data_IF_974410662150
#
_entry.id   IF_974410662150
#
_cell.length_a   1.000
_cell.length_b   1.000
_cell.length_c   1.000
_cell.angle_alpha   90.00
_cell.angle_beta   90.00
_cell.angle_gamma   90.00
#
_symmetry.space_group_name_H-M   'P 1'
#
loop_
_entity.id
_entity.type
_entity.pdbx_description
1 polymer ?
#
# COMPACT_ATOMS: atom_id res chain seq x y z
N UNK A 1 -2.35 -7.39 -0.74
CA UNK A 1 -3.05 -5.77 -0.58
C UNK A 1 -2.57 -5.50 0.59
N UNK A 2 -1.57 -4.43 0.55
CA UNK A 2 -0.96 -3.54 1.71
C UNK A 2 -1.66 -2.60 2.60
N UNK A 3 -3.09 -2.70 2.51
CA UNK A 3 -4.00 -1.74 3.16
C UNK A 3 -4.11 -0.78 2.33
N UNK A 4 -4.85 0.51 3.09
CA UNK A 4 -5.53 1.60 2.35
C UNK A 4 -5.84 1.69 0.64
N UNK A 5 -7.14 0.20 0.74
CA UNK A 5 -7.71 0.28 -0.80
C UNK A 5 -8.66 1.68 -0.65
N UNK A 6 -9.29 2.23 0.40
CA UNK A 6 -10.32 3.41 -0.12
C UNK A 6 -9.22 4.32 1.01
N UNK A 7 -9.68 5.30 0.37
CA UNK A 7 -9.05 6.68 1.04
C UNK A 7 -10.07 6.52 2.60
N UNK A 8 -11.38 5.86 3.00
CA UNK A 8 -12.07 6.07 4.33
C UNK A 8 -12.77 7.03 4.64
N UNK A 9 -13.03 7.12 5.82
CA UNK A 9 -14.29 8.22 6.42
C UNK A 9 -13.77 8.90 7.70
N UNK A 10 -12.24 8.99 8.08
CA UNK A 10 -11.69 9.38 9.14
C UNK A 10 -11.12 10.76 9.14
N UNK A 11 -11.14 11.31 7.91
CA UNK A 11 -10.37 12.47 7.79
C UNK A 11 -11.78 13.18 7.26
N UNK A 12 -11.76 14.86 7.88
CA UNK A 12 -13.00 15.46 6.91
C UNK A 12 -13.10 16.09 5.84
N UNK A 13 -12.00 16.19 5.29
CA UNK A 13 -11.94 16.63 3.73
C UNK A 13 -11.77 15.24 2.72
N UNK A 14 -11.02 14.42 3.62
CA UNK A 14 -11.77 12.77 2.71
C UNK A 14 -13.34 12.67 2.33
N UNK A 15 -13.62 12.82 3.83
CA UNK A 15 -15.84 13.13 3.50
C UNK A 15 -15.93 13.53 2.36
N UNK A 16 -15.32 14.74 2.57
CA UNK A 16 -16.09 16.37 1.75
C UNK A 16 -16.03 15.60 0.32
N UNK A 17 -14.53 15.23 -0.20
CA UNK A 17 -14.12 15.16 -1.74
C UNK A 17 -14.60 13.64 -1.99
N UNK A 18 -14.75 12.19 -0.78
CA UNK A 18 -15.26 10.94 -1.58
C UNK A 18 -16.64 11.25 -2.32
N UNK A 19 -16.34 10.36 -3.76
CA UNK A 19 -17.44 10.77 -4.72
C UNK A 19 -18.47 9.72 -4.10
N UNK A 20 -18.48 8.83 -3.09
CA UNK A 20 -19.66 8.01 -2.19
C UNK A 20 -19.43 7.82 -1.19
N UNK A 21 -20.47 7.24 -0.65
CA UNK A 21 -20.17 6.36 0.60
C UNK A 21 -19.22 5.15 0.92
N UNK A 22 -18.72 4.81 1.71
CA UNK A 22 -17.70 3.85 2.38
C UNK A 22 -18.26 2.68 1.45
N UNK A 23 -19.25 2.61 1.66
CA UNK A 23 -20.50 1.32 1.48
C UNK A 23 -20.56 1.13 -0.27
N UNK A 24 -20.92 2.34 -0.56
CA UNK A 24 -20.99 2.76 -1.86
C UNK A 24 -19.76 2.45 -2.85
N UNK A 25 -18.77 2.64 -2.39
CA UNK A 25 -17.26 2.22 -2.86
C UNK A 25 -17.03 0.78 -2.18
N UNK A 26 -17.20 0.05 -1.36
CA UNK A 26 -16.86 -1.11 -1.21
C UNK A 26 -17.98 -1.97 -2.88
N UNK A 27 -19.11 -1.84 -2.74
CA UNK A 27 -19.86 -2.52 -3.41
C UNK A 27 -19.30 -2.17 -5.30
N UNK A 28 -18.83 -0.98 -5.29
CA UNK A 28 -18.54 -0.96 -6.99
C UNK A 28 -17.19 -1.36 -7.21
N UNK A 29 -16.02 -1.40 -6.05
CA UNK A 29 -14.79 -1.90 -6.46
C UNK A 29 -14.75 -3.14 -6.32
N UNK A 30 -15.93 -3.95 -5.64
CA UNK A 30 -15.56 -5.12 -5.68
C UNK A 30 -15.56 -6.40 -6.64
N UNK A 31 -16.71 -5.95 -7.91
CA UNK A 31 -16.36 -6.63 -9.12
C UNK A 31 -15.21 -6.49 -10.11
N UNK A 32 -14.90 -5.16 -10.13
CA UNK A 32 -13.54 -4.84 -10.89
C UNK A 32 -12.11 -5.15 -10.25
N UNK A 33 -12.28 -5.16 -9.25
CA UNK A 33 -10.91 -6.01 -8.12
C UNK A 33 -11.15 -7.42 -8.02
N UNK A 34 -11.73 -7.77 -8.34
CA UNK A 34 -12.00 -9.46 -8.40
C UNK A 34 -11.78 -9.72 -9.76
N UNK A 35 -12.61 -9.56 -11.05
CA UNK A 35 -11.74 -8.85 -12.18
C UNK A 35 -10.45 -8.88 -12.49
N UNK A 36 -9.95 -8.43 -12.20
CA UNK A 36 -8.39 -7.80 -12.08
C UNK A 36 -7.20 -9.05 -11.54
N UNK A 37 -7.89 -9.53 -10.66
CA UNK A 37 -7.57 -10.67 -9.82
C UNK A 37 -7.61 -12.18 -10.77
N UNK A 38 -8.62 -12.54 -11.13
CA UNK A 38 -8.62 -13.39 -12.13
C UNK A 38 -7.94 -13.34 -13.28
N UNK A 39 -8.08 -12.37 -13.81
CA UNK A 39 -6.66 -11.85 -15.06
C UNK A 39 -5.52 -12.28 -14.83
N UNK A 40 -4.76 -11.98 -13.04
CA UNK A 40 -3.67 -12.23 -13.07
C UNK A 40 -3.56 -13.92 -12.70
N UNK A 41 -4.74 -14.07 -12.65
CA UNK A 41 -4.80 -16.19 -12.33
C UNK A 41 -4.95 -16.88 -13.80
N UNK A 42 -5.46 -15.91 -14.60
CA UNK A 42 -5.35 -16.36 -15.88
C UNK A 42 -3.89 -16.48 -16.57
N UNK A 43 -3.31 -15.15 -16.40
CA UNK A 43 -1.56 -15.04 -16.99
C UNK A 43 -1.06 -16.02 -16.27
N UNK A 44 -1.30 -15.81 -14.99
CA UNK A 44 0.25 -16.67 -13.72
C UNK A 44 -0.13 -17.96 -13.38
N UNK A 45 -1.38 -18.45 -13.15
CA UNK A 45 -1.91 -19.53 -12.82
C UNK A 45 -2.16 -19.71 -11.77
N UNK A 46 -1.43 -19.38 -10.72
CA UNK A 46 -1.68 -19.31 -9.18
C UNK A 46 -0.73 -17.86 -8.84
N UNK A 47 -1.80 -17.07 -7.90
CA UNK A 47 -2.04 -16.01 -7.04
C UNK A 47 -1.99 -16.27 -5.75
N UNK A 48 -1.26 -15.62 -5.02
CA UNK A 48 -1.40 -16.05 -3.51
C UNK A 48 -1.29 -13.92 -3.38
N UNK A 49 -2.30 -13.81 -2.47
CA UNK A 49 -3.03 -12.18 -2.33
C UNK A 49 -2.49 -12.11 -0.13
N UNK A 50 -1.23 -12.05 0.03
CA UNK A 50 -1.13 -11.61 1.39
C UNK A 50 -1.73 -9.85 1.51
N UNK A 51 -2.76 -10.16 2.61
CA UNK A 51 -3.31 -9.47 3.03
C UNK A 51 -3.45 -8.37 4.81
N UNK A 52 -3.21 -6.91 4.47
CA UNK A 52 -3.10 -6.31 5.72
C UNK A 52 -3.69 -5.30 5.94
N UNK A 53 -4.12 -4.48 6.71
CA UNK A 53 -5.44 -3.09 6.50
C UNK A 53 -4.43 -2.34 6.31
N UNK A 54 -4.83 -1.21 6.41
CA UNK A 54 -4.29 0.19 6.33
C UNK A 54 -5.18 1.33 7.37
N UNK A 55 -4.94 2.29 7.38
CA UNK A 55 -5.03 3.40 8.39
C UNK A 55 -6.23 4.05 8.07
N UNK A 56 -6.31 4.14 6.63
CA UNK A 56 -7.58 5.12 6.70
C UNK A 56 -9.17 4.06 6.65
N UNK A 57 -8.93 2.47 6.12
CA UNK A 57 -9.99 1.73 6.33
C UNK A 57 -10.22 1.57 7.74
N UNK A 58 -9.92 2.33 8.98
CA UNK A 58 -10.10 2.15 10.19
C UNK A 58 -11.83 3.21 10.29
N UNK A 59 -12.81 2.87 11.07
CA UNK A 59 -13.83 3.48 11.60
C UNK A 59 -13.95 4.58 12.52
N UNK A 60 -12.67 4.20 13.49
CA UNK A 60 -12.15 5.65 14.37
C UNK A 60 -11.23 6.78 14.23
N UNK A 61 -11.94 7.73 14.17
CA UNK A 61 -10.22 8.66 14.49
C UNK A 61 -9.14 8.62 14.67
N UNK A 62 -9.28 7.89 16.09
CA UNK A 62 -7.98 7.54 16.89
C UNK A 62 -7.42 5.93 16.66
N UNK A 63 -6.49 5.39 16.17
CA UNK A 63 -5.89 4.66 15.73
C UNK A 63 -5.73 3.55 17.32
N UNK A 64 -6.72 2.18 17.09
CA UNK A 64 -6.42 1.45 18.56
C UNK A 64 -6.00 -0.24 17.86
N UNK A 65 -5.79 -0.69 19.22
CA UNK A 65 -4.50 -1.81 19.13
C UNK A 65 -5.73 -3.35 18.91
N UNK A 66 -6.89 -3.23 19.99
CA UNK A 66 -7.49 -4.31 20.04
C UNK A 66 -8.73 -4.29 18.75
N UNK A 67 -8.81 -5.48 17.97
CA UNK A 67 -9.35 -5.67 16.53
C UNK A 67 -9.42 -4.51 15.60
N UNK A 68 -7.95 -4.43 15.68
CA UNK A 68 -7.60 -3.29 14.77
C UNK A 68 -7.97 -3.20 12.95
N UNK A 69 -7.55 -4.72 12.67
CA UNK A 69 -8.10 -4.95 11.43
C UNK A 69 -9.52 -5.29 11.38
N UNK A 70 -10.10 -6.45 12.36
CA UNK A 70 -11.39 -6.34 12.31
C UNK A 70 -12.70 -5.50 12.27
N UNK A 71 -11.81 -4.03 12.83
CA UNK A 71 -12.69 -3.00 12.32
C UNK A 71 -12.27 -2.22 11.39
N UNK A 72 -12.31 -2.66 10.37
CA UNK A 72 -11.71 -2.37 8.94
C UNK A 72 -12.54 -2.10 7.50
N UNK A 73 -12.57 -1.61 6.92
CA UNK A 73 -12.96 -1.04 5.82
C UNK A 73 -11.69 -2.57 4.73
N UNK A 74 -10.94 -2.18 4.93
CA UNK A 74 -9.67 -2.69 4.09
C UNK A 74 -9.99 -4.41 4.33
N UNK A 75 -10.12 -5.00 5.65
CA UNK A 75 -10.66 -6.49 6.64
C UNK A 75 -11.11 -7.21 5.36
N UNK A 76 -12.46 -6.15 5.58
CA UNK A 76 -13.85 -6.87 5.49
C UNK A 76 -13.83 -6.76 3.78
N UNK A 77 -13.54 -6.05 3.10
CA UNK A 77 -13.16 -5.57 2.11
C UNK A 77 -12.40 -7.03 0.95
N UNK A 78 -11.12 -7.40 1.94
CA UNK A 78 -10.16 -8.45 1.70
C UNK A 78 -11.14 -9.69 1.76
N UNK A 79 -12.20 -10.01 2.16
CA UNK A 79 -12.79 -11.01 2.90
C UNK A 79 -13.97 -11.18 2.10
N UNK A 80 -14.83 -10.01 0.93
CA UNK A 80 -15.43 -9.76 0.44
C UNK A 80 -15.18 -10.92 -0.57
N UNK A 81 -13.58 -10.05 -1.96
CA UNK A 81 -13.01 -10.39 -2.86
C UNK A 81 -12.77 -12.06 -2.51
N UNK A 82 -12.44 -12.33 -1.12
CA UNK A 82 -12.32 -13.57 -1.01
C UNK A 82 -13.34 -14.46 -1.43
N UNK A 83 -14.36 -13.99 -0.76
CA UNK A 83 -16.31 -14.80 -1.13
C UNK A 83 -16.41 -14.98 -2.49
N UNK A 84 -16.37 -13.75 -3.39
CA UNK A 84 -16.61 -13.90 -4.56
C UNK A 84 -15.89 -14.82 -5.61
N UNK A 85 -14.23 -14.62 -4.84
CA UNK A 85 -13.08 -15.48 -6.08
C UNK A 85 -13.38 -16.82 -5.27
N UNK A 86 -13.62 -17.58 -4.22
CA UNK A 86 -13.34 -19.09 -3.64
C UNK A 86 -14.18 -20.04 -4.37
N UNK A 87 -14.69 -20.09 -5.54
CA UNK A 87 -14.84 -20.78 -6.46
C UNK A 87 -13.65 -21.15 -7.75
N UNK A 88 -12.51 -20.34 -7.18
CA UNK A 88 -11.49 -20.27 -8.34
C UNK A 88 -9.94 -20.91 -7.68
N UNK A 89 -9.35 -21.86 -7.48
CA UNK A 89 -9.11 -22.52 -6.81
C UNK A 89 -7.27 -22.51 -6.96
N UNK A 90 -7.37 -21.26 -7.80
CA UNK A 90 -5.48 -21.05 -8.70
C UNK A 90 -5.28 -19.63 -7.75
N UNK A 91 -6.62 -18.96 -6.75
CA UNK A 91 -6.02 -17.85 -5.95
C UNK A 91 -6.50 -18.68 -5.11
N UNK A 92 -5.25 -17.92 -3.53
CA UNK A 92 -5.02 -18.14 -2.06
C UNK A 92 -5.15 -16.95 -1.65
N UNK A 93 -6.06 -16.38 -0.84
CA UNK A 93 -5.90 -15.43 0.68
C UNK A 93 -5.10 -16.16 1.53
N UNK A 94 -4.60 -14.93 2.02
CA UNK A 94 -3.68 -14.79 3.44
C UNK A 94 -4.19 -13.26 4.07
N UNK A 95 -5.42 -13.14 4.30
CA UNK A 95 -6.03 -12.34 5.19
C UNK A 95 -5.54 -12.00 6.45
N UNK A 96 -4.80 -11.21 7.08
CA UNK A 96 -3.97 -10.87 8.24
C UNK A 96 -5.32 -10.42 9.41
N UNK A 97 -5.25 -11.49 10.49
CA UNK A 97 -6.03 -10.88 12.00
C UNK A 97 -5.00 -9.93 12.57
N UNK A 98 -4.18 -9.67 12.03
CA UNK A 98 -3.29 -8.70 12.97
C UNK A 98 -2.82 -7.95 12.00
N UNK A 99 -1.86 -7.00 12.71
CA UNK A 99 -1.23 -5.48 11.75
C UNK A 99 0.00 -5.91 11.05
N UNK A 100 0.18 -7.33 10.92
CA UNK A 100 1.14 -7.77 10.04
C UNK A 100 0.87 -9.14 9.18
N UNK A 101 1.35 -9.58 8.25
CA UNK A 101 1.28 -10.94 7.72
C UNK A 101 2.78 -11.41 7.20
N UNK A 102 3.17 -12.23 8.04
CA UNK A 102 4.10 -12.87 7.75
C UNK A 102 4.02 -14.08 6.17
N UNK A 103 4.90 -14.19 5.41
CA UNK A 103 4.61 -15.46 4.50
C UNK A 103 6.09 -15.59 3.45
N UNK A 104 6.30 -17.03 3.15
CA UNK A 104 7.74 -17.13 2.48
C UNK A 104 6.84 -17.51 1.06
N UNK A 105 8.06 -16.86 0.33
CA UNK A 105 8.48 -17.52 -1.48
C UNK A 105 9.70 -18.40 -1.22
N UNK A 106 9.48 -20.01 -1.94
CA UNK A 106 10.91 -20.72 -1.87
C UNK A 106 11.34 -20.59 -0.30
N UNK A 107 12.70 -20.13 0.20
CA UNK A 107 13.78 -20.14 1.19
C UNK A 107 13.30 -18.30 1.67
N UNK A 108 12.51 -17.68 0.89
CA UNK A 108 12.80 -16.16 1.28
C UNK A 108 11.39 -15.95 2.04
N UNK A 109 11.98 -14.84 3.46
CA UNK A 109 10.51 -14.57 4.14
C UNK A 109 10.10 -13.30 4.12
N UNK A 110 9.04 -13.26 3.50
CA UNK A 110 8.63 -11.71 4.03
C UNK A 110 7.63 -11.61 4.98
N UNK A 111 7.73 -10.03 5.48
CA UNK A 111 6.55 -9.77 6.27
C UNK A 111 5.94 -8.44 6.08
N UNK A 112 4.97 -8.51 5.08
CA UNK A 112 3.74 -7.64 4.97
C UNK A 112 3.55 -6.59 6.02
N UNK A 113 3.71 -5.73 6.09
CA UNK A 113 2.72 -4.76 6.93
C UNK A 113 2.19 -3.23 6.27
N UNK A 114 1.53 -2.33 7.04
CA UNK A 114 1.53 -1.18 6.15
C UNK A 114 1.73 0.01 6.14
N UNK A 115 2.46 -0.21 7.23
CA UNK A 115 3.72 0.84 7.56
C UNK A 115 2.90 2.25 8.71
N UNK A 116 1.73 2.98 9.24
CA UNK A 116 1.75 3.43 9.79
C UNK A 116 1.91 3.18 11.28
N UNK A 117 2.31 2.63 11.45
CA UNK A 117 3.27 2.36 13.19
C UNK A 117 4.55 2.98 13.11
N UNK A 118 4.83 3.43 11.89
CA UNK A 118 6.09 4.04 12.03
C UNK A 118 5.92 5.50 11.88
N UNK A 119 6.48 5.88 12.75
CA UNK A 119 6.36 7.67 12.98
C UNK A 119 7.26 8.76 12.60
N UNK A 120 7.20 9.41 12.06
CA UNK A 120 8.25 10.90 12.33
C UNK A 120 8.99 10.76 10.43
N UNK A 121 9.85 11.28 9.98
CA UNK A 121 10.32 11.16 8.65
C UNK A 121 10.15 13.02 8.94
N UNK A 122 10.58 14.17 9.35
CA UNK A 122 10.65 15.37 9.57
C UNK A 122 12.37 15.44 9.44
N UNK A 123 12.48 16.01 8.42
CA UNK A 123 13.99 16.62 8.04
C UNK A 123 14.50 16.10 6.62
N UNK A 124 15.92 15.95 6.84
CA UNK A 124 16.46 15.76 5.31
C UNK A 124 16.26 14.33 5.03
N UNK A 125 16.71 13.37 6.16
CA UNK A 125 16.57 11.87 5.90
C UNK A 125 14.56 11.38 5.66
N UNK A 126 14.18 12.31 5.56
CA UNK A 126 12.64 11.89 5.32
C UNK A 126 12.05 10.82 5.71
N UNK A 127 11.20 9.70 5.31
CA UNK A 127 10.75 8.41 5.54
C UNK A 127 11.60 7.36 6.27
N UNK A 128 13.25 7.88 5.64
CA UNK A 128 14.54 7.00 5.74
C UNK A 128 14.61 6.41 7.61
N UNK A 129 14.39 7.58 7.77
CA UNK A 129 14.54 7.34 9.83
C UNK A 129 13.64 6.63 10.41
N UNK A 130 12.65 7.09 10.59
CA UNK A 130 11.73 6.16 10.83
C UNK A 130 11.12 4.71 10.04
N UNK A 131 11.56 4.82 8.96
CA UNK A 131 11.50 3.15 8.19
C UNK A 131 12.48 2.33 8.77
N UNK A 132 13.69 2.42 8.75
CA UNK A 132 14.54 1.89 9.33
C UNK A 132 14.95 1.46 10.59
N UNK A 133 14.25 2.66 11.78
CA UNK A 133 14.30 2.28 12.99
C UNK A 133 13.10 1.29 13.45
N UNK A 134 11.48 1.43 12.55
CA UNK A 134 10.69 0.40 12.32
C UNK A 134 11.02 -0.76 12.20
N UNK A 135 12.05 -1.35 10.89
CA UNK A 135 12.72 -2.30 10.80
C UNK A 135 13.11 -3.08 11.90
N UNK A 136 14.18 -2.27 12.34
CA UNK A 136 15.07 -2.75 13.72
C UNK A 136 13.84 -2.99 14.64
N UNK A 137 13.32 -2.44 14.99
CA UNK A 137 12.02 -3.23 15.84
C UNK A 137 10.93 -4.12 15.97
N UNK A 138 10.47 -4.78 14.62
CA UNK A 138 10.25 -5.27 13.93
C UNK A 138 11.20 -6.46 13.86
N UNK A 139 12.44 -6.37 13.51
CA UNK A 139 13.18 -7.94 13.09
C UNK A 139 13.79 -8.18 14.68
N UNK A 140 13.72 -7.75 15.44
CA UNK A 140 14.23 -7.44 17.52
C UNK A 140 12.44 -8.38 17.86
N UNK A 141 11.55 -7.34 17.62
CA UNK A 141 9.90 -8.72 18.04
C UNK A 141 10.18 -10.12 17.37
N UNK A 142 10.71 -9.84 16.04
CA UNK A 142 9.67 -11.38 15.29
C UNK A 142 11.19 -12.11 15.76
N UNK A 143 12.11 -12.31 15.80
CA UNK A 143 13.73 -12.58 16.11
C UNK A 143 12.84 -13.44 17.97
N UNK A 144 12.25 -12.45 18.37
CA UNK A 144 12.22 -13.04 20.28
C UNK A 144 10.94 -14.20 19.99
N UNK A 145 10.17 -14.04 18.81
CA UNK A 145 9.15 -15.05 18.57
C UNK A 145 9.69 -16.00 17.70
N UNK A 146 10.92 -16.18 17.24
CA UNK A 146 11.78 -17.48 16.26
C UNK A 146 10.95 -17.04 14.77
N UNK A 147 10.47 -16.03 14.61
CA UNK A 147 9.85 -15.77 13.05
C UNK A 147 10.75 -14.67 12.57
N UNK A 148 11.50 -14.71 12.16
CA UNK A 148 12.67 -14.07 11.59
C UNK A 148 11.93 -13.68 9.88
N UNK A 149 12.13 -12.35 9.03
CA UNK A 149 12.08 -12.31 8.24
C UNK A 149 13.12 -11.43 7.25
N UNK A 150 13.29 -11.64 5.90
CA UNK A 150 14.34 -11.57 5.33
C UNK A 150 13.89 -10.19 4.22
N UNK A 151 12.85 -9.92 4.40
CA UNK A 151 12.35 -8.75 3.51
C UNK A 151 10.76 -7.92 4.47
N UNK A 152 11.08 -6.63 4.69
CA UNK A 152 9.63 -6.28 5.35
C UNK A 152 8.73 -5.27 4.06
N UNK A 153 7.69 -5.77 3.74
CA UNK A 153 7.16 -4.69 2.63
C UNK A 153 6.51 -3.85 3.64
N UNK A 154 6.14 -2.71 2.73
CA UNK A 154 4.95 -2.01 3.21
C UNK A 154 4.34 -0.99 2.19
N UNK A 155 3.20 0.03 2.21
CA UNK A 155 3.07 0.88 1.95
C UNK A 155 2.64 2.25 2.59
N UNK A 156 1.79 3.29 2.62
CA UNK A 156 1.88 4.21 3.69
C UNK A 156 2.58 5.70 3.30
N UNK A 157 3.96 5.18 3.12
CA UNK A 157 4.63 6.06 2.72
C UNK A 157 4.39 6.94 1.57
N UNK A 158 3.93 6.32 0.60
CA UNK A 158 3.33 6.72 -1.57
C UNK A 158 4.59 6.90 -1.62
N UNK A 159 5.69 6.06 -1.27
CA UNK A 159 6.95 6.59 -1.62
C UNK A 159 7.82 5.14 -2.47
N UNK A 160 7.82 5.05 -3.84
CA UNK A 160 8.43 3.61 -4.23
C UNK A 160 9.69 3.56 -3.76
N UNK A 161 10.60 2.55 -2.60
CA UNK A 161 11.73 1.97 -2.35
C UNK A 161 12.63 0.87 -2.33
N UNK A 162 13.54 0.66 -2.87
CA UNK A 162 13.92 -0.81 -2.27
C UNK A 162 15.01 -0.85 -1.98
N UNK A 163 15.58 -1.08 -0.65
CA UNK A 163 16.46 -0.45 0.44
C UNK A 163 16.82 -1.61 1.43
N UNK A 164 18.06 -2.04 1.52
CA UNK A 164 18.41 -2.97 2.75
C UNK A 164 17.14 -4.26 3.21
N UNK A 165 16.47 -4.21 2.33
CA UNK A 165 15.54 -5.83 2.91
C UNK A 165 14.36 -4.80 3.38
N UNK A 166 14.00 -3.40 2.67
CA UNK A 166 12.49 -3.31 2.99
C UNK A 166 12.52 -3.05 1.21
N UNK A 167 10.92 -2.92 0.98
CA UNK A 167 10.48 -2.64 -0.30
C UNK A 167 9.13 -1.73 0.09
N UNK A 168 9.26 -0.62 -0.41
CA UNK A 168 8.23 0.69 0.11
C UNK A 168 7.98 0.34 -1.52
N UNK A 169 5.86 0.28 -1.22
CA UNK A 169 5.57 0.43 -2.15
C UNK A 169 4.98 1.97 -2.67
N UNK A 170 4.93 2.23 -3.88
CA UNK A 170 4.50 3.49 -4.79
C UNK A 170 3.08 3.42 -4.32
N UNK A 171 2.54 4.91 -4.62
CA UNK A 171 1.02 4.81 -4.48
C UNK A 171 0.34 5.02 -6.01
N UNK A 172 -0.68 4.74 -6.22
CA UNK A 172 -2.23 5.35 -7.43
C UNK A 172 -1.98 6.51 -6.97
N UNK A 173 -2.71 7.03 -5.77
CA UNK A 173 -3.20 8.00 -5.08
C UNK A 173 -2.16 9.54 -5.95
N UNK A 174 -3.26 10.45 -6.30
CA UNK A 174 -3.11 11.87 -6.50
C UNK A 174 -1.95 12.47 -5.45
N UNK A 175 -1.42 13.28 -5.64
CA UNK A 175 -0.47 14.51 -4.79
C UNK A 175 -1.84 15.50 -4.25
N UNK A 176 -2.11 15.58 -3.18
CA UNK A 176 -3.24 16.20 -2.56
C UNK A 176 -2.63 17.43 -1.93
N UNK A 177 -3.71 17.97 -1.28
CA UNK A 177 -3.80 19.38 -0.80
C UNK A 177 -2.83 19.54 0.96
N UNK A 178 -3.45 18.15 1.50
CA UNK A 178 -2.50 17.76 3.04
C UNK A 178 -0.99 17.63 2.44
N UNK A 179 -0.83 16.83 1.41
CA UNK A 179 0.46 16.22 1.03
C UNK A 179 1.65 17.76 0.04
N UNK A 180 0.44 18.56 -0.24
CA UNK A 180 1.69 19.97 -0.68
C UNK A 180 1.49 20.80 0.93
N UNK A 181 0.53 20.80 1.48
CA UNK A 181 0.97 21.64 3.08
C UNK A 181 1.78 20.97 4.01
N UNK A 182 2.26 19.44 3.75
CA UNK A 182 2.77 19.12 4.87
C UNK A 182 4.19 18.99 3.79
N UNK A 183 4.71 19.60 2.59
CA UNK A 183 5.87 19.49 2.71
C UNK A 183 6.41 18.07 1.53
N UNK A 184 5.61 17.30 1.20
CA UNK A 184 6.00 15.96 1.11
C UNK A 184 6.09 16.06 -0.71
N UNK A 185 7.14 14.95 -0.60
CA UNK A 185 7.51 14.94 -1.97
C UNK A 185 6.59 14.02 -2.91
N UNK A 186 5.99 14.77 -4.25
CA UNK A 186 5.66 13.97 -5.02
C UNK A 186 6.17 12.75 -5.29
N UNK A 187 5.57 11.51 -6.23
CA UNK A 187 5.73 10.58 -6.44
C UNK A 187 5.12 10.06 -7.78
N UNK A 188 5.30 9.96 -9.12
CA UNK A 188 4.59 9.49 -10.20
C UNK A 188 3.78 8.15 -9.79
N UNK A 189 2.45 7.75 -10.60
CA UNK A 189 1.93 6.73 -9.49
C UNK A 189 2.70 5.50 -10.38
N UNK A 190 2.99 4.25 -9.15
CA UNK A 190 3.94 3.77 -9.22
C UNK A 190 4.01 2.01 -8.80
N UNK A 191 4.16 0.59 -9.12
CA UNK A 191 4.05 -0.19 -7.83
C UNK A 191 5.22 -0.88 -8.12
N UNK A 192 5.20 -1.42 -6.98
CA UNK A 192 6.49 -2.25 -6.37
C UNK A 192 6.64 -3.81 -6.97
N UNK A 193 7.58 -4.22 -8.11
CA UNK A 193 7.77 -5.06 -8.61
C UNK A 193 9.41 -5.79 -8.13
N UNK A 194 9.06 -7.13 -7.59
CA UNK A 194 10.36 -7.69 -7.76
C UNK A 194 9.67 -9.36 -8.09
N UNK A 195 11.04 -9.99 -8.56
CA UNK A 195 11.22 -11.45 -8.65
C UNK A 195 12.19 -12.01 -7.72
N UNK A 196 11.70 -13.72 -6.77
CA UNK A 196 12.44 -13.68 -6.10
C UNK A 196 12.56 -15.33 -6.74
N UNK A 197 13.85 -15.34 -6.45
CA UNK A 197 14.69 -16.75 -6.88
C UNK A 197 15.03 -17.63 -5.47
N UNK A 198 14.38 -19.10 -5.98
CA UNK A 198 14.53 -20.08 -4.89
C UNK A 198 15.63 -19.97 -4.64
N UNK A 199 17.09 -19.33 -4.90
CA UNK A 199 18.32 -19.92 -4.42
C UNK A 199 19.10 -18.80 -3.86
N UNK A 200 18.50 -17.62 -4.63
CA UNK A 200 18.99 -16.41 -4.57
C UNK A 200 18.51 -15.03 -4.12
N UNK A 201 17.12 -15.49 -3.46
CA UNK A 201 16.44 -14.49 -3.07
C UNK A 201 15.60 -13.31 -3.81
N UNK A 202 15.71 -12.16 -3.31
CA UNK A 202 15.08 -11.47 -4.18
C UNK A 202 16.47 -10.36 -5.13
N UNK A 203 16.31 -10.88 -6.66
CA UNK A 203 17.54 -10.89 -7.58
C UNK A 203 16.83 -9.30 -8.30
N UNK A 204 15.66 -9.42 -8.74
CA UNK A 204 15.26 -7.88 -9.72
C UNK A 204 13.88 -7.04 -8.98
N UNK A 205 14.65 -6.31 -8.96
CA UNK A 205 13.15 -4.97 -8.81
C UNK A 205 13.39 -4.06 -9.36
N UNK A 206 11.85 -3.63 -10.19
CA UNK A 206 11.55 -2.75 -10.57
C UNK A 206 10.32 -1.62 -10.44
N UNK A 207 10.25 -0.88 -11.32
CA UNK A 207 8.88 -0.21 -10.59
C UNK A 207 7.88 -0.61 -12.24
N UNK A 208 6.66 -0.80 -11.16
CA UNK A 208 5.06 -1.05 -12.79
C UNK A 208 5.12 0.57 -12.71
N UNK A 209 5.34 1.08 -14.15
CA UNK A 209 4.33 2.44 -14.24
C UNK A 209 2.62 1.84 -14.68
N UNK A 210 2.08 2.71 -13.95
CA UNK A 210 0.46 2.63 -14.68
C UNK A 210 -0.41 4.01 -14.80
N UNK A 211 0.99 4.87 -14.97
CA UNK A 211 0.10 6.20 -16.27
C UNK A 211 0.27 5.25 -17.65
N UNK A 212 -0.52 5.87 -18.03
CA UNK A 212 -0.92 5.74 -19.39
C UNK A 212 -0.11 6.56 -20.31
N UNK A 213 -0.05 5.99 -21.46
CA UNK A 213 1.41 6.75 -21.92
C UNK A 213 0.55 8.56 -22.81
N UNK A 214 -0.76 8.80 -22.62
CA UNK A 214 -1.41 10.29 -23.00
C UNK A 214 -1.81 10.62 -21.81
N UNK A 215 -2.04 10.39 -20.77
CA UNK A 215 -2.33 10.42 -19.23
C UNK A 215 -1.79 11.81 -18.43
N UNK A 216 -2.15 13.12 -18.59
CA UNK A 216 -1.63 13.86 -17.46
C UNK A 216 -1.38 13.28 -16.42
N UNK A 217 -0.82 13.65 -15.52
CA UNK A 217 -0.72 13.86 -14.41
C UNK A 217 -0.72 15.28 -13.17
N UNK A 218 -2.03 15.79 -13.36
CA UNK A 218 -1.97 16.60 -12.87
C UNK A 218 -0.91 17.58 -12.02
N UNK A 219 -0.65 16.77 -10.96
CA UNK A 219 0.38 17.29 -10.45
C UNK A 219 2.06 17.52 -10.41
N UNK A 220 2.28 16.96 -11.50
CA UNK A 220 3.70 16.35 -12.29
C UNK A 220 4.24 18.30 -12.55
N UNK A 221 3.16 19.23 -12.85
CA UNK A 221 3.21 20.94 -13.57
C UNK A 221 3.51 21.68 -12.81
N UNK A 222 2.85 21.55 -11.56
CA UNK A 222 2.75 22.79 -10.75
C UNK A 222 2.28 23.79 -11.28
N UNK A 223 1.44 24.00 -12.25
CA UNK A 223 0.80 24.39 -13.28
C UNK A 223 -0.61 25.49 -12.59
N UNK A 224 -0.85 24.65 -11.97
CA UNK A 224 -1.98 25.30 -10.98
C UNK A 224 -1.60 26.66 -9.69
N UNK A 225 -0.08 26.14 -9.43
CA UNK A 225 0.07 27.35 -8.19
C UNK A 225 0.51 28.48 -9.32
N UNK A 226 1.62 28.22 -9.96
CA UNK A 226 2.39 29.34 -10.65
C UNK A 226 2.10 30.27 -11.84
N UNK A 227 1.36 31.56 -11.35
CA UNK A 227 0.77 32.60 -12.02
C UNK A 227 2.40 33.19 -12.90
N UNK A 228 2.65 32.99 -13.92
CA UNK A 228 3.62 33.54 -15.13
C UNK A 228 3.14 35.00 -15.02
N UNK A 229 3.42 35.79 -14.51
CA UNK A 229 3.17 37.43 -14.80
C UNK A 229 4.21 37.98 -15.24
N UNK A 230 3.94 37.82 -16.99
CA UNK A 230 5.20 38.46 -17.84
C UNK A 230 4.90 38.13 -19.31
N UNK A 231 4.57 39.33 -19.52
CA UNK A 231 4.40 39.82 -21.33
C UNK A 231 4.83 39.59 -21.85
N UNK A 232 4.74 38.57 -22.37
CA UNK A 232 5.02 37.98 -23.91
C UNK A 232 5.83 39.22 -24.83
N UNK A 233 6.82 39.40 -24.99
CA UNK A 233 7.58 40.11 -26.18
C UNK A 233 7.55 39.28 -27.22
#
# INVERSE_FOLDING_TARGET
LGGDLFSGIIHEELVETNAGTIFESLLYWAEPMASGIRHMADVFGRVFLPCVVGNHGRRQRKPHAKNRPQDNFDWFFAHLLAKLLGGDKRLTFAISPAADQPYTVYSTRYLLTHGDQFRGGSGIAGMLSPLLLGDARKRERENAVKRPYDYLIMGHWHQLAFLRGLIINGSLKGYDEYAYISNFRYEPPRQAFWLTDPDHGVTITAPIHVTGANEQYTSASGSQAVVVMGHTK
#
